data_IF_578021249051
#
_entry.id   IF_578021249051
#
_cell.length_a   1.000
_cell.length_b   1.000
_cell.length_c   1.000
_cell.angle_alpha   90.00
_cell.angle_beta   90.00
_cell.angle_gamma   90.00
#
_symmetry.space_group_name_H-M   'P 1'
#
loop_
_entity.id
_entity.type
_entity.pdbx_description
1 polymer ?
#
# COMPACT_ATOMS: atom_id res chain seq x y z
N UNK A 1 -7.31 -14.26 4.17
CA UNK A 1 -8.20 -13.07 3.40
C UNK A 1 -7.11 -12.55 2.11
N UNK A 2 -8.19 -12.28 0.63
CA UNK A 2 -7.78 -11.89 0.12
C UNK A 2 -6.82 -9.85 0.16
N UNK A 3 -5.57 -9.59 -0.19
CA UNK A 3 -6.16 -8.34 -0.53
C UNK A 3 -5.68 -8.01 -1.99
N UNK A 4 -6.24 -8.47 -2.68
CA UNK A 4 -6.96 -7.10 -3.71
C UNK A 4 -7.54 -6.51 -2.96
N UNK A 5 -7.05 -5.14 -2.48
CA UNK A 5 -8.25 -4.23 -2.16
C UNK A 5 -8.88 -3.75 -2.64
N UNK A 6 -10.32 -4.13 -2.42
CA UNK A 6 -11.55 -3.73 -2.94
C UNK A 6 -11.36 -2.23 -2.81
N UNK A 7 -11.34 -1.45 -3.09
CA UNK A 7 -11.61 0.30 -2.95
C UNK A 7 -12.54 0.38 -2.83
N UNK A 8 -13.75 0.73 -1.27
CA UNK A 8 -15.05 1.10 -1.27
C UNK A 8 -14.90 2.52 -1.23
N UNK A 9 -15.86 2.87 -2.49
CA UNK A 9 -16.45 4.25 -2.31
C UNK A 9 -17.03 5.06 -1.79
N UNK A 10 -16.53 5.35 -0.74
CA UNK A 10 -17.93 5.20 0.32
C UNK A 10 -18.53 6.82 0.30
N UNK A 11 -17.69 7.77 -0.40
CA UNK A 11 -18.39 9.08 -0.53
C UNK A 11 -18.41 9.79 -1.76
N UNK A 12 -17.13 9.43 -2.32
CA UNK A 12 -17.06 9.94 -4.04
C UNK A 12 -16.45 9.05 -4.60
N UNK A 13 -17.60 8.14 -5.88
CA UNK A 13 -17.24 7.11 -6.68
C UNK A 13 -15.95 7.53 -7.57
N UNK A 14 -14.89 6.83 -7.49
CA UNK A 14 -13.92 6.87 -8.08
C UNK A 14 -12.26 7.93 -7.71
N UNK A 15 -12.84 7.69 -6.65
CA UNK A 15 -12.11 8.70 -5.74
C UNK A 15 -12.16 8.23 -3.79
N UNK A 16 -10.95 7.66 -3.46
CA UNK A 16 -10.91 7.49 -1.93
C UNK A 16 -9.69 8.42 -0.97
N UNK A 17 -9.89 9.02 -0.55
CA UNK A 17 -8.55 9.63 0.39
C UNK A 17 -9.13 8.81 2.04
N UNK A 18 -7.48 8.80 2.62
CA UNK A 18 -7.90 8.28 3.87
C UNK A 18 -6.44 8.38 4.49
N UNK A 19 -6.21 8.75 6.11
CA UNK A 19 -4.94 8.74 6.72
C UNK A 19 -4.62 7.68 7.36
N UNK A 20 -3.53 7.14 6.68
CA UNK A 20 -3.13 5.77 7.85
C UNK A 20 -1.93 5.84 8.49
N UNK A 21 -1.45 5.49 9.54
CA UNK A 21 -0.07 4.50 10.01
C UNK A 21 0.04 3.29 9.62
N UNK A 22 1.21 3.08 9.05
CA UNK A 22 1.57 2.24 8.43
C UNK A 22 3.31 1.50 8.78
N UNK A 23 2.75 0.53 9.66
CA UNK A 23 4.34 -0.08 9.96
C UNK A 23 4.79 -1.10 9.14
N UNK A 24 3.54 -1.73 8.18
CA UNK A 24 3.65 -2.62 7.45
C UNK A 24 2.81 -3.28 6.29
N UNK A 25 2.55 -2.70 5.02
CA UNK A 25 1.56 -3.38 4.08
C UNK A 25 1.71 -4.19 3.29
N UNK A 26 1.16 -5.44 3.21
CA UNK A 26 1.67 -6.98 2.44
C UNK A 26 1.54 -6.62 0.78
N UNK A 27 2.47 -7.27 0.15
CA UNK A 27 2.20 -7.09 -0.80
C UNK A 27 0.61 -7.06 -1.76
N UNK A 28 -0.20 -6.01 -2.37
CA UNK A 28 -0.99 -5.67 -2.31
C UNK A 28 -1.68 -5.24 -3.83
N UNK A 29 -2.12 -4.73 -4.62
CA UNK A 29 -2.55 -4.33 -5.90
C UNK A 29 -4.39 -3.76 -6.45
N UNK A 30 -4.64 -2.78 -7.08
CA UNK A 30 -5.78 -2.06 -7.00
C UNK A 30 -5.30 -1.29 -8.66
N UNK A 31 -6.85 -1.18 -9.19
CA UNK A 31 -6.63 -0.50 -10.30
C UNK A 31 -6.73 0.74 -10.19
N UNK A 32 -6.64 1.78 -8.95
CA UNK A 32 -6.78 3.23 -9.06
C UNK A 32 -5.04 3.65 -9.33
N UNK A 33 -5.29 5.03 -9.64
CA UNK A 33 -3.68 5.63 -9.36
C UNK A 33 -3.46 6.02 -7.75
N UNK A 34 -2.11 5.01 -7.14
CA UNK A 34 -2.20 5.44 -5.56
C UNK A 34 -0.89 6.24 -5.23
N UNK A 35 -1.53 7.41 -4.71
CA UNK A 35 -1.00 8.81 -4.09
C UNK A 35 -0.68 8.87 -2.82
N UNK A 36 0.76 8.46 -2.27
CA UNK A 36 0.90 9.07 -1.07
C UNK A 36 1.79 10.64 -0.47
N UNK A 37 1.08 11.06 0.14
CA UNK A 37 1.64 11.73 1.06
C UNK A 37 2.59 11.64 2.26
N UNK A 38 3.55 11.44 2.32
CA UNK A 38 4.50 11.56 3.73
C UNK A 38 4.53 12.05 4.38
N UNK A 39 3.56 12.46 5.82
CA UNK A 39 3.35 13.24 6.87
C UNK A 39 4.59 13.69 8.12
N UNK A 40 4.99 12.11 8.51
CA UNK A 40 6.26 12.20 9.48
C UNK A 40 7.26 11.27 9.13
N UNK A 41 7.27 10.35 9.67
CA UNK A 41 8.51 9.23 9.76
C UNK A 41 8.82 8.63 8.02
N UNK A 42 9.96 8.48 7.51
CA UNK A 42 9.77 7.51 6.29
C UNK A 42 9.31 6.19 6.01
N UNK A 43 9.00 5.92 4.92
CA UNK A 43 8.70 4.51 4.47
C UNK A 43 9.10 4.05 3.42
N UNK A 44 9.54 2.88 3.45
CA UNK A 44 10.06 2.04 1.88
C UNK A 44 9.08 1.53 1.35
N UNK A 45 8.87 1.74 -0.42
CA UNK A 45 7.87 1.15 -0.91
C UNK A 45 8.76 0.59 -1.78
N UNK A 46 8.15 -0.51 -1.73
CA UNK A 46 8.48 -1.95 -2.84
C UNK A 46 7.91 -1.85 -4.22
N UNK A 47 7.83 -1.64 -5.19
CA UNK A 47 6.91 -1.93 -6.03
C UNK A 47 7.50 -1.96 -7.58
N UNK A 48 6.80 -2.98 -8.21
CA UNK A 48 7.12 -3.03 -10.14
C UNK A 48 9.22 -3.77 -9.83
N UNK A 49 8.98 -4.50 -8.57
CA UNK A 49 10.50 -5.45 -8.28
C UNK A 49 11.50 -4.19 -7.77
N UNK A 50 11.20 -3.45 -7.90
CA UNK A 50 12.32 -1.95 -7.35
C UNK A 50 11.88 -1.51 -5.77
N UNK A 51 12.60 -1.21 -5.17
CA UNK A 51 12.06 -0.41 -4.19
C UNK A 51 13.17 0.98 -3.65
N UNK A 52 12.46 1.89 -2.88
CA UNK A 52 12.75 3.19 -2.47
C UNK A 52 12.11 4.00 -1.34
N UNK A 53 12.82 4.92 -0.82
CA UNK A 53 12.34 5.08 0.51
C UNK A 53 11.73 6.79 0.21
N UNK A 54 10.64 7.12 0.94
CA UNK A 54 9.99 8.21 0.90
C UNK A 54 10.17 8.89 1.99
N UNK A 55 10.89 10.05 2.20
CA UNK A 55 10.71 10.98 3.45
C UNK A 55 9.74 11.95 3.34
N UNK A 56 9.59 12.04 4.83
CA UNK A 56 8.35 13.63 5.12
C UNK A 56 8.24 14.77 4.44
N UNK A 57 6.82 14.70 3.68
CA UNK A 57 6.84 15.92 2.92
C UNK A 57 7.05 15.21 1.39
N UNK A 58 7.57 13.96 1.04
CA UNK A 58 7.27 13.71 -0.35
C UNK A 58 6.61 12.93 -0.70
N UNK A 59 5.70 13.13 -1.56
CA UNK A 59 4.46 12.45 -2.50
C UNK A 59 4.89 11.57 -3.71
N UNK A 60 4.68 10.51 -3.80
CA UNK A 60 4.69 9.53 -4.62
C UNK A 60 3.51 9.11 -5.41
N UNK A 61 4.21 8.70 -6.04
CA UNK A 61 2.64 7.94 -7.15
C UNK A 61 2.96 6.78 -7.89
N UNK A 62 2.10 5.72 -7.56
CA UNK A 62 2.25 4.16 -8.16
C UNK A 62 1.05 4.20 -9.34
N UNK A 63 1.20 4.07 -10.07
CA UNK A 63 0.22 2.93 -11.38
C UNK A 63 -0.70 2.18 -10.80
N UNK A 64 -1.77 1.84 -11.84
CA UNK A 64 -2.94 0.73 -11.48
C UNK A 64 -1.99 -0.70 -11.93
N UNK A 65 -2.63 -1.54 -10.99
CA UNK A 65 -1.72 -2.68 -11.37
C UNK A 65 -0.25 -3.01 -11.13
N UNK A 66 -0.24 -2.49 -10.15
CA UNK A 66 1.08 -2.79 -9.92
C UNK A 66 1.15 -3.10 -8.41
N UNK A 67 1.96 -4.55 -8.10
CA UNK A 67 1.85 -4.86 -6.70
C UNK A 67 2.85 -3.98 -6.24
N UNK A 68 2.96 -3.57 -4.52
CA UNK A 68 3.89 -2.90 -4.17
C UNK A 68 3.35 -3.05 -2.30
N UNK A 69 4.34 -2.91 -1.72
CA UNK A 69 4.15 -3.49 -0.25
C UNK A 69 4.77 -2.18 0.48
N UNK A 70 4.08 -1.76 1.60
CA UNK A 70 4.82 -0.34 2.24
C UNK A 70 5.99 -1.61 3.49
N UNK A 71 6.74 -0.74 3.90
CA UNK A 71 7.06 -0.98 5.60
C UNK A 71 8.02 0.49 6.14
N UNK A 72 7.82 0.42 7.24
CA UNK A 72 8.49 1.70 7.94
C UNK A 72 8.74 0.77 9.46
N UNK A 73 10.06 1.06 9.36
CA UNK A 73 9.94 0.71 11.06
C UNK A 73 9.67 1.16 12.68
N UNK A 74 9.30 3.10 12.36
CA UNK A 74 8.97 3.29 13.01
C UNK A 74 7.38 3.76 13.47
N UNK A 75 6.55 3.14 11.99
CA UNK A 75 5.54 3.66 11.77
C UNK A 75 5.65 5.08 11.00
N UNK A 76 4.49 4.85 9.51
CA UNK A 76 4.50 6.49 8.93
C UNK A 76 3.35 6.87 8.57
N UNK A 77 2.90 7.57 8.96
CA UNK A 77 2.03 8.65 8.57
C UNK A 77 1.71 9.07 7.35
N UNK A 78 0.74 8.70 6.70
CA UNK A 78 0.54 9.81 5.02
C UNK A 78 -0.85 9.42 4.30
N UNK A 79 -1.00 10.68 4.00
CA UNK A 79 -2.31 10.32 3.15
C UNK A 79 -2.87 9.59 1.98
N UNK A 80 -3.58 8.59 2.11
CA UNK A 80 -3.32 8.05 1.08
C UNK A 80 -4.62 8.24 -0.23
N UNK A 81 -4.38 8.43 -1.22
CA UNK A 81 -5.01 9.02 -2.29
C UNK A 81 -5.35 7.90 -3.41
N UNK A 82 -6.32 7.06 -3.56
CA UNK A 82 -6.46 6.23 -4.75
C UNK A 82 -7.61 6.76 -5.85
N UNK A 83 -7.18 6.87 -7.27
CA UNK A 83 -7.98 7.36 -7.88
C UNK A 83 -8.14 6.56 -9.17
N UNK A 84 -9.72 6.74 -9.57
CA UNK A 84 -9.77 5.81 -10.77
C UNK A 84 -9.96 6.22 -12.14
N UNK A 85 -8.76 5.65 -12.95
CA UNK A 85 -8.26 5.98 -14.30
C UNK A 85 -9.26 6.98 -15.17
N UNK A 86 -10.44 6.40 -14.71
CA UNK A 86 -11.82 6.51 -15.21
C UNK A 86 -12.69 8.16 -14.98
N UNK A 87 -12.31 8.57 -14.05
CA UNK A 87 -12.65 9.32 -12.61
C UNK A 87 -12.88 10.82 -13.98
N UNK A 88 -12.32 11.57 -14.64
CA UNK A 88 -12.59 12.27 -15.68
C UNK A 88 -12.75 11.87 -17.04
N UNK A 89 -13.85 10.77 -16.76
CA UNK A 89 -13.79 9.93 -18.10
C UNK A 89 -12.94 9.25 -19.29
N UNK A 90 -13.06 8.79 -20.60
CA UNK A 90 -12.31 8.40 -21.11
C UNK A 90 -11.41 9.36 -21.87
N UNK A 91 -11.69 10.43 -22.21
CA UNK A 91 -10.83 10.97 -22.67
C UNK A 91 -9.49 11.80 -22.25
N UNK A 92 -9.73 11.88 -20.81
CA UNK A 92 -8.60 11.67 -20.69
C UNK A 92 -7.43 10.91 -20.71
N UNK A 93 -7.55 10.27 -20.96
CA UNK A 93 -6.01 8.70 -21.19
C UNK A 93 -5.86 8.34 -20.47
N UNK A 94 -6.30 9.16 -18.94
CA UNK A 94 -5.72 8.13 -18.10
C UNK A 94 -5.83 6.57 -17.92
N UNK A 95 -6.32 5.99 -18.46
CA UNK A 95 -6.57 4.53 -18.21
C UNK A 95 -5.33 3.84 -18.85
N UNK A 96 -4.85 4.55 -20.27
CA UNK A 96 -3.47 4.21 -21.12
C UNK A 96 -2.13 5.01 -20.07
N UNK A 97 -2.46 5.80 -19.12
CA UNK A 97 -1.49 6.36 -19.20
C UNK A 97 -0.37 5.77 -18.23
N UNK A 98 0.97 5.86 -18.25
CA UNK A 98 1.50 5.63 -17.11
C UNK A 98 2.53 6.38 -16.88
N UNK A 99 3.13 6.93 -15.65
CA UNK A 99 4.30 7.96 -15.07
C UNK A 99 5.29 6.44 -14.59
N UNK A 100 6.65 7.17 -15.35
CA UNK A 100 7.75 6.42 -15.07
C UNK A 100 8.70 6.98 -13.90
N UNK A 101 8.13 8.00 -13.56
CA UNK A 101 8.74 8.50 -12.17
C UNK A 101 7.72 8.25 -10.78
N UNK A 102 8.24 7.55 -9.92
CA UNK A 102 7.26 7.53 -8.59
C UNK A 102 7.87 8.55 -7.24
N UNK A 103 8.72 8.89 -7.24
CA UNK A 103 9.05 10.41 -6.30
C UNK A 103 9.39 11.37 -7.19
N UNK A 104 7.62 12.77 -6.63
CA UNK A 104 7.90 13.59 -7.51
C UNK A 104 8.69 14.91 -7.10
N UNK A 105 9.32 14.66 -6.11
CA UNK A 105 10.33 15.65 -5.95
C UNK A 105 11.52 15.62 -6.99
N UNK A 106 11.48 14.35 -7.63
CA UNK A 106 12.85 14.08 -8.61
C UNK A 106 12.43 15.05 -9.80
N UNK A 107 11.11 16.05 -10.22
CA UNK A 107 10.48 15.95 -11.41
C UNK A 107 10.02 17.28 -10.94
N UNK A 108 9.53 17.97 -9.66
CA UNK A 108 9.07 19.17 -9.02
C UNK A 108 9.90 19.61 -8.28
N UNK A 109 10.01 20.99 -8.69
CA UNK A 109 10.59 21.95 -7.40
C UNK A 109 10.26 22.39 -6.13
N UNK A 110 10.81 22.92 -5.03
CA UNK A 110 10.41 22.71 -3.75
C UNK A 110 9.19 23.28 -3.61
N UNK A 111 8.67 24.57 -4.67
CA UNK A 111 7.23 25.49 -4.67
C UNK A 111 6.37 24.74 -4.84
N UNK A 112 6.28 24.22 -6.28
CA UNK A 112 5.88 23.14 -6.99
C UNK A 112 5.09 22.24 -6.20
N UNK A 113 6.34 21.10 -5.38
CA UNK A 113 5.70 20.37 -4.34
C UNK A 113 4.75 21.08 -3.01
N UNK A 114 4.92 22.20 -2.92
CA UNK A 114 4.61 23.18 -1.97
C UNK A 114 3.07 23.44 -2.12
N UNK A 115 2.70 23.70 -3.81
CA UNK A 115 1.63 23.75 -4.32
C UNK A 115 0.85 22.36 -4.61
N UNK A 116 1.29 21.27 -5.00
CA UNK A 116 0.51 20.24 -5.04
C UNK A 116 0.36 19.62 -3.23
N UNK A 117 0.95 20.10 -2.50
CA UNK A 117 0.20 19.65 -0.99
C UNK A 117 -0.46 20.80 -0.54
N UNK A 118 -0.86 21.82 -0.86
CA UNK A 118 -2.14 22.74 -0.52
C UNK A 118 -3.24 22.32 -1.47
N UNK A 119 -3.17 21.37 -2.88
CA UNK A 119 -3.83 21.15 -3.46
C UNK A 119 -4.37 19.80 -2.83
N UNK A 120 -3.65 18.91 -2.66
CA UNK A 120 -4.21 17.74 -2.14
C UNK A 120 -4.99 18.33 -0.23
N UNK A 121 -4.46 19.19 0.25
CA UNK A 121 -5.14 19.32 1.75
C UNK A 121 -6.82 19.72 1.34
N UNK A 122 -6.78 20.62 0.00
CA UNK A 122 -8.34 20.99 -0.28
C UNK A 122 -8.77 20.32 -0.58
N UNK A 123 -8.29 19.09 -1.68
CA UNK A 123 -8.79 18.06 -1.99
C UNK A 123 -9.11 17.37 -1.14
N UNK A 124 -8.65 17.23 0.46
CA UNK A 124 -9.05 15.88 1.60
C UNK A 124 -10.35 16.73 2.62
N UNK A 125 -9.54 17.83 2.45
CA UNK A 125 -10.52 18.61 3.37
C UNK A 125 -12.06 18.92 2.87
N UNK A 126 -12.08 19.23 1.22
CA UNK A 126 -13.60 19.00 1.04
C UNK A 126 -13.97 17.01 0.82
N UNK A 127 -13.31 16.18 0.74
CA UNK A 127 -13.87 14.88 0.72
C UNK A 127 -14.30 14.78 1.98
N UNK A 128 -13.82 15.05 3.18
CA UNK A 128 -13.86 15.03 4.58
C UNK A 128 -15.35 15.95 5.09
N UNK A 129 -15.49 16.97 3.85
CA UNK A 129 -16.95 17.51 4.29
C UNK A 129 -18.18 16.99 4.03
N UNK A 130 -19.21 18.40 4.88
CA UNK A 130 -20.36 17.29 4.35
C UNK A 130 -21.33 18.80 3.25
N UNK A 131 -20.35 19.59 3.43
CA UNK A 131 -20.86 20.62 2.54
C UNK A 131 -21.41 20.19 0.96
N UNK A 132 -22.74 20.79 0.54
CA UNK A 132 -22.92 21.01 -0.64
C UNK A 132 -21.83 20.71 -1.60
N UNK A 133 -21.50 20.02 -2.57
CA UNK A 133 -20.73 20.41 -3.84
C UNK A 133 -19.76 19.90 -3.43
N UNK A 134 -19.07 19.26 -2.20
CA UNK A 134 -17.91 19.19 -1.65
C UNK A 134 -17.22 18.25 -2.84
N UNK A 135 -17.67 17.03 -3.38
CA UNK A 135 -17.20 15.96 -3.90
C UNK A 135 -16.74 16.69 -5.05
N UNK A 136 -17.26 17.58 -6.00
CA UNK A 136 -17.18 18.02 -7.04
C UNK A 136 -15.73 19.13 -6.95
N UNK A 137 -15.79 19.58 -5.75
CA UNK A 137 -14.34 20.40 -5.32
C UNK A 137 -13.44 19.41 -5.19
N UNK A 138 -13.53 18.49 -4.16
CA UNK A 138 -12.65 17.34 -4.43
C UNK A 138 -12.26 17.13 -5.83
N UNK A 139 -13.22 16.43 -6.47
CA UNK A 139 -12.56 15.68 -7.85
C UNK A 139 -12.04 17.02 -8.33
N UNK A 140 -11.90 18.40 -8.64
CA UNK A 140 -11.66 19.60 -9.43
C UNK A 140 -10.24 19.59 -9.03
N UNK A 141 -9.98 19.47 -6.85
CA UNK A 141 -8.73 19.63 -6.67
C UNK A 141 -7.82 18.83 -7.24
N UNK A 142 -7.80 17.56 -7.38
CA UNK A 142 -7.58 16.27 -7.98
C UNK A 142 -7.09 16.23 -9.79
N UNK A 143 -8.05 16.76 -10.18
CA UNK A 143 -8.02 17.11 -11.63
C UNK A 143 -6.78 18.52 -11.92
N UNK A 144 -6.60 19.09 -10.86
CA UNK A 144 -5.33 20.24 -10.72
C UNK A 144 -4.23 19.13 -10.81
N UNK A 145 -3.92 18.57 -9.83
CA UNK A 145 -2.91 17.36 -9.27
C UNK A 145 -2.75 17.01 -10.54
N UNK A 146 -3.78 16.19 -11.27
CA UNK A 146 -3.26 15.16 -12.00
C UNK A 146 -3.01 15.87 -13.29
N UNK A 147 -3.21 16.93 -14.20
CA UNK A 147 -2.81 18.02 -14.84
C UNK A 147 -1.40 18.51 -14.70
N UNK A 148 -1.02 18.81 -13.50
CA UNK A 148 0.45 19.03 -13.21
C UNK A 148 1.31 17.82 -13.86
N UNK A 149 0.92 16.39 -13.06
CA UNK A 149 1.55 15.50 -13.45
C UNK A 149 1.61 15.24 -14.81
N UNK A 150 0.52 15.49 -15.50
CA UNK A 150 0.62 15.36 -17.22
C UNK A 150 1.73 16.14 -17.77
N UNK A 151 1.87 17.60 -17.13
CA UNK A 151 2.56 18.27 -17.80
C UNK A 151 4.02 18.26 -17.31
N UNK A 152 4.16 17.36 -16.44
CA UNK A 152 5.51 17.52 -15.71
C UNK A 152 6.33 16.35 -15.64
N UNK A 153 5.33 15.30 -15.34
CA UNK A 153 6.30 13.80 -15.26
C UNK A 153 6.76 13.02 -16.19
N UNK A 154 7.75 12.56 -16.65
CA UNK A 154 7.41 11.89 -17.66
C UNK A 154 6.50 10.34 -17.76
N UNK A 155 6.14 10.49 -18.81
CA UNK A 155 5.14 9.13 -19.09
C UNK A 155 4.82 8.70 -20.02
N UNK A 156 4.17 7.82 -20.70
CA UNK A 156 4.15 6.98 -21.70
C UNK A 156 2.70 6.37 -21.58
N UNK A 157 1.92 6.39 -22.78
CA UNK A 157 0.91 5.54 -23.21
C UNK A 157 0.79 4.09 -23.45
N UNK A 158 0.30 3.79 -22.93
CA UNK A 158 0.57 1.85 -23.15
C UNK A 158 -0.15 1.04 -24.71
N UNK A 159 0.01 0.80 -25.12
CA UNK A 159 -0.24 0.31 -26.29
C UNK A 159 -1.70 -0.65 -25.86
N UNK A 160 -2.43 -1.40 -26.79
CA UNK A 160 -3.05 -2.15 -26.23
C UNK A 160 -2.71 -3.33 -26.11
N UNK A 161 -1.94 -3.98 -26.38
CA UNK A 161 -1.22 -5.13 -26.49
C UNK A 161 -0.53 -5.56 -24.79
N UNK A 162 0.58 -4.15 -24.38
CA UNK A 162 1.01 -3.83 -23.25
C UNK A 162 -0.41 -4.13 -21.86
N UNK A 163 -1.40 -3.12 -22.12
CA UNK A 163 -2.36 -3.10 -21.38
C UNK A 163 -3.04 -4.45 -21.15
N UNK A 164 -3.23 -5.43 -22.38
CA UNK A 164 -3.90 -6.93 -21.99
C UNK A 164 -2.56 -7.87 -21.35
N UNK A 165 -1.77 -7.76 -21.75
CA UNK A 165 -0.60 -8.41 -21.06
C UNK A 165 -0.28 -7.91 -19.87
N UNK A 166 -0.02 -6.88 -19.30
CA UNK A 166 -0.59 -5.91 -18.07
C UNK A 166 -2.13 -6.83 -17.07
N UNK A 167 -2.63 -6.59 -17.77
CA UNK A 167 -4.08 -7.10 -16.87
C UNK A 167 -3.83 -9.04 -16.99
N UNK A 168 -3.40 -9.71 -17.92
CA UNK A 168 -3.02 -11.37 -17.65
C UNK A 168 -2.08 -11.70 -16.42
N UNK A 169 -1.34 -10.63 -16.42
CA UNK A 169 0.00 -11.13 -15.53
C UNK A 169 -0.65 -10.82 -14.00
N UNK A 170 -1.32 -9.58 -14.29
CA UNK A 170 -1.84 -8.91 -12.96
C UNK A 170 -2.89 -10.37 -12.52
N UNK A 171 -3.99 -10.66 -13.48
CA UNK A 171 -4.57 -11.72 -12.38
C UNK A 171 -4.12 -13.37 -12.25
N UNK A 172 -2.75 -12.96 -12.88
CA UNK A 172 -1.95 -14.47 -12.48
C UNK A 172 -1.37 -13.91 -10.53
N UNK A 173 -1.04 -12.96 -10.98
CA UNK A 173 -0.62 -13.28 -9.58
C UNK A 173 -1.55 -12.40 -8.70
N UNK A 174 -2.82 -12.02 -8.69
CA UNK A 174 -3.66 -12.23 -7.49
C UNK A 174 -4.22 -13.82 -7.47
N UNK A 175 -4.25 -14.68 -8.25
CA UNK A 175 -4.36 -15.79 -8.16
C UNK A 175 -3.14 -16.36 -7.38
N UNK A 176 -2.18 -16.23 -7.77
CA UNK A 176 -0.85 -17.15 -6.59
C UNK A 176 -1.10 -16.10 -5.35
N UNK A 177 -1.38 -15.27 -5.59
CA UNK A 177 -1.46 -14.65 -4.07
C UNK A 177 -2.78 -14.84 -3.24
N UNK A 178 -4.03 -14.87 -3.49
CA UNK A 178 -5.32 -16.10 -3.08
C UNK A 178 -4.89 -17.41 -2.88
N UNK A 179 -3.91 -18.34 -3.73
CA UNK A 179 -3.12 -19.30 -3.35
C UNK A 179 -2.32 -19.52 -2.15
N UNK A 180 -1.94 -18.71 -1.44
CA UNK A 180 -0.66 -18.38 -0.98
C UNK A 180 -1.65 -18.51 0.12
N UNK A 181 -2.59 -17.12 0.28
CA UNK A 181 -3.64 -17.23 1.62
C UNK A 181 -4.47 -17.79 2.21
N UNK A 182 -5.03 -19.45 0.57
CA UNK A 182 -5.74 -19.88 1.34
C UNK A 182 -5.10 -21.43 1.71
N UNK A 183 -3.75 -21.61 1.58
CA UNK A 183 -3.00 -22.76 1.53
C UNK A 183 -1.49 -22.34 2.25
N UNK A 184 -0.91 -21.37 3.20
CA UNK A 184 0.14 -21.06 3.58
C UNK A 184 0.50 -22.06 4.68
N UNK A 185 -0.86 -22.65 5.62
CA UNK A 185 -0.60 -23.37 6.58
C UNK A 185 -0.19 -25.14 6.53
N UNK A 186 -0.18 -24.88 4.98
CA UNK A 186 -0.51 -26.12 4.03
C UNK A 186 1.14 -26.38 3.64
N UNK A 187 1.50 -27.81 2.89
CA UNK A 187 2.37 -27.80 2.41
C UNK A 187 2.58 -27.13 0.92
N UNK A 188 2.79 -26.24 0.48
CA UNK A 188 2.80 -25.79 -0.67
C UNK A 188 3.80 -25.63 -1.44
N UNK A 189 3.92 -25.85 -2.79
CA UNK A 189 4.92 -25.45 -3.57
C UNK A 189 4.67 -24.67 -4.80
N UNK A 190 5.72 -24.17 -5.59
CA UNK A 190 5.51 -23.35 -6.94
C UNK A 190 5.10 -24.41 -8.18
N UNK A 191 5.23 -25.54 -7.98
CA UNK A 191 5.13 -26.60 -8.74
C UNK A 191 3.49 -26.84 -8.91
N UNK A 192 2.71 -26.75 -7.87
CA UNK A 192 1.35 -27.29 -7.67
C UNK A 192 0.88 -26.40 -7.90
N UNK A 193 0.65 -24.74 -8.12
CA UNK A 193 0.70 -23.93 -8.95
C UNK A 193 0.61 -24.00 -10.24
N UNK A 194 1.96 -23.91 -10.45
CA UNK A 194 2.30 -24.00 -12.25
C UNK A 194 1.29 -24.98 -12.85
N UNK A 195 1.21 -26.37 -12.34
CA UNK A 195 0.29 -27.34 -12.90
C UNK A 195 -1.29 -26.86 -12.83
N UNK A 196 -1.30 -26.46 -11.67
CA UNK A 196 -3.16 -25.70 -11.92
C UNK A 196 -3.07 -24.38 -12.86
N UNK A 197 -2.50 -23.56 -12.97
CA UNK A 197 -1.82 -22.72 -14.27
C UNK A 197 -1.62 -22.86 -15.67
N UNK A 198 -1.63 -24.14 -15.87
CA UNK A 198 -0.62 -24.88 -17.13
C UNK A 198 0.61 -23.93 -17.40
N UNK A 199 1.13 -23.15 -16.67
CA UNK A 199 2.81 -22.61 -17.00
C UNK A 199 3.75 -23.63 -16.37
N UNK A 200 4.67 -22.66 -17.02
CA UNK A 200 6.03 -23.44 -16.45
C UNK A 200 6.64 -22.76 -15.49
N UNK A 201 7.35 -23.69 -14.43
CA UNK A 201 8.38 -22.96 -13.46
C UNK A 201 8.88 -22.12 -13.74
N UNK A 202 9.64 -21.64 -14.47
CA UNK A 202 10.84 -20.99 -14.98
C UNK A 202 9.95 -19.29 -15.14
N UNK A 203 8.92 -19.93 -15.93
CA UNK A 203 8.09 -18.19 -16.33
C UNK A 203 7.21 -17.32 -15.08
N UNK A 204 6.97 -18.67 -13.91
CA UNK A 204 6.35 -18.23 -13.54
C UNK A 204 7.04 -17.62 -12.10
N UNK A 205 8.28 -18.50 -11.85
CA UNK A 205 9.67 -17.87 -10.81
C UNK A 205 9.92 -16.55 -11.40
N UNK A 206 9.66 -16.34 -12.36
CA UNK A 206 10.89 -14.80 -13.03
C UNK A 206 9.45 -13.92 -12.89
N UNK A 207 8.07 -14.22 -13.58
CA UNK A 207 7.17 -13.07 -12.73
C UNK A 207 7.18 -13.05 -11.47
N UNK A 208 7.07 -14.07 -11.09
CA UNK A 208 6.92 -13.36 -8.88
C UNK A 208 7.91 -12.85 -8.51
N UNK A 209 9.23 -13.16 -8.73
CA UNK A 209 10.74 -12.16 -8.63
C UNK A 209 10.42 -11.24 -9.38
N UNK A 210 10.06 -10.81 -10.40
CA UNK A 210 10.05 -9.31 -10.81
C UNK A 210 8.83 -8.75 -10.29
N UNK A 211 7.93 -9.27 -10.02
CA UNK A 211 6.97 -8.60 -9.46
C UNK A 211 6.84 -8.25 -7.46
N UNK A 212 7.53 -9.07 -6.85
CA UNK A 212 7.33 -9.15 -5.25
C UNK A 212 9.02 -8.94 -4.91
N UNK A 213 9.62 -8.96 -6.07
CA UNK A 213 11.44 -8.39 -5.19
C UNK A 213 11.40 -9.68 -4.59
N UNK A 214 10.51 -11.32 -4.09
CA UNK A 214 11.19 -11.95 -3.59
C UNK A 214 11.12 -12.98 -4.62
N UNK A 215 11.22 -14.43 -3.65
CA UNK A 215 10.90 -15.78 -4.45
C UNK A 215 9.55 -16.27 -3.84
N UNK A 216 8.81 -17.00 -4.52
CA UNK A 216 7.52 -17.94 -3.95
C UNK A 216 7.94 -18.47 -2.93
N UNK A 217 8.93 -19.30 -2.12
CA UNK A 217 9.01 -19.57 -1.16
C UNK A 217 9.15 -18.68 0.42
N UNK A 218 10.41 -17.48 -0.19
CA UNK A 218 10.54 -16.31 0.79
C UNK A 218 9.24 -15.56 0.65
N UNK A 219 7.97 -15.69 -0.02
CA UNK A 219 6.67 -14.73 -0.18
C UNK A 219 6.06 -15.59 1.06
N UNK A 220 6.08 -16.97 1.07
CA UNK A 220 5.30 -18.13 1.96
C UNK A 220 5.70 -17.99 3.28
N UNK A 221 6.75 -17.72 3.56
CA UNK A 221 7.63 -17.52 4.85
C UNK A 221 7.26 -16.44 5.51
N UNK A 222 6.76 -15.08 4.41
CA UNK A 222 6.58 -14.08 5.05
C UNK A 222 4.54 -14.12 5.64
N UNK A 223 4.46 -14.63 5.02
CA UNK A 223 2.92 -15.02 5.31
C UNK A 223 2.44 -15.69 6.50
N UNK A 224 3.62 -16.63 6.22
CA UNK A 224 3.52 -17.88 7.98
C UNK A 224 3.44 -17.12 8.78
N UNK A 225 4.80 -15.91 8.91
CA UNK A 225 5.07 -15.63 10.12
C UNK A 225 4.35 -14.03 10.30
N UNK A 226 3.29 -13.60 9.50
CA UNK A 226 2.42 -12.77 9.35
C UNK A 226 1.30 -13.23 10.45
N UNK A 227 0.75 -14.54 9.51
CA UNK A 227 -0.33 -14.88 10.25
C UNK A 227 -0.35 -15.75 12.29
N UNK A 228 1.63 -15.71 11.98
CA UNK A 228 1.61 -16.42 13.48
C UNK A 228 1.65 -15.04 14.33
N UNK A 229 1.89 -14.08 13.54
CA UNK A 229 2.46 -12.31 14.56
C UNK A 229 0.60 -12.39 15.23
N UNK A 230 -0.11 -12.66 14.29
CA UNK A 230 -1.76 -12.27 14.92
C UNK A 230 -2.28 -13.59 15.60
N UNK A 231 -1.66 -14.77 15.28
CA UNK A 231 -2.40 -15.60 16.35
C UNK A 231 -1.83 -15.67 17.98
N UNK A 232 -0.78 -14.75 17.83
CA UNK A 232 -0.27 -14.43 19.02
C UNK A 232 -0.83 -13.27 19.80
N UNK A 233 -2.04 -12.97 19.42
CA UNK A 233 -2.65 -11.84 19.80
C UNK A 233 -3.68 -12.76 20.72
N UNK A 234 -4.06 -14.17 20.48
CA UNK A 234 -4.74 -15.31 21.51
C UNK A 234 -3.78 -15.81 22.42
N UNK A 235 -3.63 -14.59 23.85
CA UNK A 235 -2.50 -15.09 24.64
C UNK A 235 -2.60 -16.39 25.75
N UNK A 236 -4.08 -17.51 25.42
CA UNK A 236 -4.47 -18.56 25.78
C UNK A 236 -3.42 -19.73 24.60
N UNK A 237 -3.24 -19.21 23.18
CA UNK A 237 -2.72 -19.91 22.83
C UNK A 237 -1.13 -20.38 22.76
N UNK A 238 -0.53 -21.67 22.96
CA UNK A 238 0.97 -22.09 22.66
C UNK A 238 1.37 -21.33 21.53
N UNK A 239 2.68 -20.93 21.80
CA UNK A 239 3.77 -20.26 20.62
C UNK A 239 4.12 -21.49 19.61
N UNK A 240 4.36 -22.68 20.30
CA UNK A 240 4.42 -24.33 19.47
C UNK A 240 3.06 -24.64 18.66
N UNK A 241 2.19 -24.26 19.54
CA UNK A 241 0.86 -24.37 18.97
C UNK A 241 0.54 -23.49 17.39
N UNK A 242 0.75 -22.30 17.65
CA UNK A 242 1.01 -21.13 16.65
C UNK A 242 2.03 -21.03 15.45
N UNK A 243 3.16 -21.77 16.12
CA UNK A 243 4.08 -22.56 14.71
C UNK A 243 3.70 -23.57 14.08
N UNK A 244 2.71 -24.53 14.27
CA UNK A 244 2.22 -25.64 13.50
C UNK A 244 1.00 -25.02 12.66
N UNK A 245 0.21 -24.32 13.60
CA UNK A 245 -0.94 -23.72 12.69
C UNK A 245 -0.57 -22.93 11.65
N UNK A 246 0.45 -21.88 11.69
CA UNK A 246 1.42 -21.03 10.84
C UNK A 246 1.84 -22.00 9.49
N UNK A 247 1.67 -23.19 9.71
CA UNK A 247 2.50 -23.93 8.63
C UNK A 247 4.12 -23.87 8.35
N UNK A 248 4.52 -23.58 9.95
CA UNK A 248 5.89 -24.47 10.41
C UNK A 248 6.19 -25.27 10.79
N UNK A 249 6.95 -26.80 10.30
CA UNK A 249 6.99 -27.81 11.05
C UNK A 249 8.10 -27.88 11.48
N UNK A 250 9.03 -26.61 11.99
CA UNK A 250 10.10 -26.65 13.26
C UNK A 250 10.34 -25.59 13.61
N UNK A 251 9.87 -25.37 15.27
CA UNK A 251 9.71 -24.25 16.37
C UNK A 251 11.35 -23.35 16.06
N UNK A 252 12.45 -23.79 16.22
CA UNK A 252 13.86 -23.71 15.87
C UNK A 252 13.79 -22.44 14.29
N UNK A 253 13.51 -23.09 13.69
CA UNK A 253 13.15 -22.33 12.31
C UNK A 253 12.08 -21.19 12.09
N UNK A 254 11.05 -21.23 12.50
CA UNK A 254 10.04 -20.21 13.03
C UNK A 254 10.84 -19.36 13.92
N UNK A 255 11.23 -19.19 15.19
CA UNK A 255 12.34 -18.49 15.70
C UNK A 255 12.59 -17.97 15.67
N UNK A 256 13.67 -18.32 14.87
CA UNK A 256 15.14 -17.77 13.74
C UNK A 256 14.09 -16.73 12.50
N UNK A 257 13.36 -17.32 12.29
CA UNK A 257 12.59 -16.66 10.82
C UNK A 257 11.60 -15.14 11.00
N UNK A 258 10.93 -15.32 12.71
CA UNK A 258 10.41 -14.61 13.36
C UNK A 258 11.54 -13.34 13.79
N UNK A 259 12.69 -13.92 14.77
CA UNK A 259 13.39 -12.92 14.90
C UNK A 259 14.25 -12.07 13.78
N UNK A 260 14.30 -12.58 12.65
CA UNK A 260 14.99 -11.83 11.40
C UNK A 260 13.55 -10.86 10.96
N UNK A 261 12.59 -11.23 10.80
CA UNK A 261 11.66 -10.44 10.63
C UNK A 261 11.08 -9.57 11.41
N UNK A 262 10.93 -9.38 12.50
CA UNK A 262 10.49 -8.45 13.55
C UNK A 262 11.25 -8.25 14.72
N UNK A 263 12.63 -8.93 14.37
CA UNK A 263 13.72 -7.99 15.44
C UNK A 263 13.61 -8.50 16.36
N UNK A 264 12.92 -9.48 16.97
CA UNK A 264 12.69 -10.19 18.20
C UNK A 264 11.96 -11.00 18.12
N UNK A 265 12.33 -11.99 19.57
CA UNK A 265 11.62 -13.77 19.49
C UNK A 265 10.23 -13.00 19.55
N UNK A 266 9.56 -14.63 19.12
CA UNK A 266 8.14 -14.82 19.44
C UNK A 266 7.71 -14.46 20.92
N UNK A 267 8.45 -14.88 21.74
CA UNK A 267 8.19 -14.78 23.13
C UNK A 267 7.62 -13.02 23.47
N UNK A 268 8.65 -11.97 23.19
CA UNK A 268 9.12 -10.94 23.74
C UNK A 268 7.80 -10.34 22.81
N UNK A 269 7.53 -10.53 21.07
CA UNK A 269 7.05 -9.99 20.28
C UNK A 269 5.42 -10.13 21.30
N UNK A 270 4.76 -11.36 21.69
CA UNK A 270 3.85 -11.50 22.23
C UNK A 270 3.97 -10.15 23.40
N UNK A 271 4.64 -10.68 24.38
CA UNK A 271 4.73 -9.48 25.53
C UNK A 271 4.30 -8.27 25.24
N UNK A 272 5.13 -7.22 24.17
CA UNK A 272 5.10 -6.50 23.42
C UNK A 272 3.28 -5.93 23.32
N UNK A 273 2.83 -7.00 22.56
CA UNK A 273 1.57 -6.81 21.95
C UNK A 273 0.83 -6.80 23.00
N UNK A 274 0.79 -8.04 24.26
CA UNK A 274 -0.53 -7.83 25.39
C UNK A 274 -0.44 -6.33 25.81
N UNK A 275 0.52 -5.88 26.29
CA UNK A 275 0.58 -4.06 26.79
C UNK A 275 0.11 -3.29 26.12
N UNK A 276 -0.17 -3.51 24.00
CA UNK A 276 -0.78 -2.70 23.75
C UNK A 276 -2.39 -2.82 23.02
N UNK A 277 -3.27 -3.80 23.83
CA UNK A 277 -4.08 -4.06 23.97
C UNK A 277 -4.96 -3.04 24.16
N UNK A 278 -5.09 -1.68 24.44
CA UNK A 278 -5.80 -0.88 25.02
C UNK A 278 -6.01 -0.22 23.73
N UNK A 279 -5.88 -0.15 22.40
CA UNK A 279 -6.26 0.91 21.44
C UNK A 279 -6.84 0.01 20.26
N UNK A 280 -8.54 0.39 20.27
CA UNK A 280 -9.26 -0.13 19.90
C UNK A 280 -9.48 -0.07 18.37
N UNK A 281 -8.44 1.18 17.88
CA UNK A 281 -8.93 1.28 16.32
C UNK A 281 -7.68 0.90 15.29
N UNK A 282 -6.71 -0.09 15.19
CA UNK A 282 -6.28 -1.11 14.81
C UNK A 282 -7.17 -2.06 13.93
N UNK A 283 -7.42 -1.59 12.77
CA UNK A 283 -7.96 -2.74 11.74
C UNK A 283 -6.35 -3.22 11.30
N UNK A 284 -7.03 -4.57 11.65
CA UNK A 284 -5.61 -5.61 11.31
C UNK A 284 -6.49 -6.57 10.07
N UNK A 285 -5.89 -6.30 8.62
CA UNK A 285 -5.61 -7.18 8.20
C UNK A 285 -4.84 -8.47 8.29
N UNK A 286 -4.99 -9.35 7.89
CA UNK A 286 -4.20 -10.69 8.36
C UNK A 286 -2.31 -10.24 8.35
N UNK A 287 -2.19 -9.84 7.76
CA UNK A 287 -0.96 -9.47 7.07
C UNK A 287 -0.35 -7.98 7.36
N UNK A 288 -1.29 -7.34 7.34
CA UNK A 288 -0.55 -5.97 7.66
C UNK A 288 -0.84 -5.28 9.09
N UNK A 289 0.12 -4.35 9.62
CA UNK A 289 -0.15 -3.43 10.57
C UNK A 289 -0.14 -2.09 10.19
N UNK A 290 -1.37 -1.60 10.37
CA UNK A 290 -2.04 -0.75 10.20
C UNK A 290 -2.99 0.11 10.85
N UNK A 291 -3.16 1.33 10.96
CA UNK A 291 -3.91 2.08 11.70
C UNK A 291 -4.56 3.05 10.91
N UNK A 292 -5.62 3.10 10.56
CA UNK A 292 -7.09 4.13 10.10
C UNK A 292 -7.02 5.51 10.73
N UNK A 293 -6.63 6.75 10.87
CA UNK A 293 -6.97 7.73 11.35
C UNK A 293 -8.20 8.01 11.80
N UNK A 294 -8.83 8.14 12.62
CA UNK A 294 -10.19 8.54 13.27
C UNK A 294 -10.88 9.97 12.39
N UNK A 295 -12.12 9.66 12.67
CA UNK A 295 -12.76 11.33 12.05
C UNK A 295 -12.08 12.33 12.83
N UNK A 296 -12.29 12.26 13.68
CA UNK A 296 -11.55 13.50 14.80
C UNK A 296 -10.08 14.28 14.49
N UNK A 297 -9.25 12.58 14.34
CA UNK A 297 -7.62 13.05 14.08
C UNK A 297 -6.97 13.48 12.92
N UNK A 298 -8.01 12.42 11.86
CA UNK A 298 -8.17 13.59 10.41
C UNK A 298 -8.40 14.84 10.59
N UNK A 299 -9.27 15.16 11.44
CA UNK A 299 -9.75 16.88 10.72
C UNK A 299 -8.78 17.53 11.58
N UNK A 300 -8.40 16.56 12.74
CA UNK A 300 -6.99 17.79 14.00
C UNK A 300 -5.53 17.52 12.49
N UNK A 301 -5.31 16.73 11.95
CA UNK A 301 -4.35 17.03 11.06
C UNK A 301 -4.58 17.28 9.78
N UNK A 302 -5.74 17.73 9.11
CA UNK A 302 -5.77 18.19 8.37
C UNK A 302 -5.65 20.02 8.30
N UNK A 303 -6.36 20.22 9.62
CA UNK A 303 -6.16 21.39 10.11
C UNK A 303 -4.28 21.86 10.56
N UNK A 304 -4.12 21.49 10.63
CA UNK A 304 -2.10 21.12 10.78
C UNK A 304 -1.48 21.50 9.64
N UNK A 305 -1.65 20.71 8.96
CA UNK A 305 -1.56 20.81 7.36
C UNK A 305 -1.98 21.88 6.71
N UNK A 306 -3.08 22.52 6.63
CA UNK A 306 -3.66 23.76 6.37
C UNK A 306 -2.86 25.09 7.20
N UNK A 307 -2.69 24.74 7.98
CA UNK A 307 -1.72 26.46 8.78
C UNK A 307 -0.28 25.92 8.57
N UNK A 308 -0.05 24.61 8.27
CA UNK A 308 1.48 24.78 7.90
C UNK A 308 2.02 24.97 6.04
N UNK A 309 1.02 25.15 5.43
CA UNK A 309 0.42 25.13 4.03
C UNK A 309 0.75 27.21 4.15
N UNK A 310 -0.33 27.12 4.76
CA UNK A 310 0.05 29.09 4.75
C UNK A 310 1.24 29.88 5.79
N UNK A 311 1.98 29.19 6.63
CA UNK A 311 2.95 29.66 6.76
C UNK A 311 4.38 29.13 5.77
N UNK A 312 4.54 28.16 5.60
CA UNK A 312 5.45 27.86 3.81
C UNK A 312 5.01 29.21 3.06
N UNK A 313 3.59 29.81 2.63
CA UNK A 313 3.34 30.70 1.84
C UNK A 313 3.91 32.36 2.39
N UNK A 314 3.95 32.99 4.08
CA UNK A 314 4.03 33.77 4.17
C UNK A 314 5.73 34.00 4.60
N UNK A 315 6.69 32.46 4.27
CA UNK A 315 7.85 32.52 4.39
C UNK A 315 8.84 32.74 3.16
N UNK A 316 7.77 32.94 2.23
CA UNK A 316 8.59 32.72 0.93
C UNK A 316 8.31 34.04 0.18
N UNK A 317 7.52 34.90 0.86
CA UNK A 317 7.62 36.51 0.42
C UNK A 317 8.22 37.14 1.34
#
# INVERSE_FOLDING_TARGET
MKEIEIVQYTAISGLVMYFDCVNYRTPHQHREFEMMWIIDNPIRITCGGESFTAEKGEITILNPGLVHEFYSKEGCTFLCIQVRPELWGLSSHLTETRFDSRLLSRTFTPEEMQELRELLTKAAAAYYSREEGCELYAISRMGDVFYRLLKKLPHHRMTLRESADLEKRSALIDRMLNYVDEHYAEKIRLTDFAEQEALSMSYLSHIIKETLNQGFRSYVETVRLNAASEMMLDMDRKLLDICYSAGFSDYRYFSSAFKKRFKMTPENYRNTVSVRRSDEHMLRSLHSTEKFLTEEETKELLRALAAENERAKTSNK
#
